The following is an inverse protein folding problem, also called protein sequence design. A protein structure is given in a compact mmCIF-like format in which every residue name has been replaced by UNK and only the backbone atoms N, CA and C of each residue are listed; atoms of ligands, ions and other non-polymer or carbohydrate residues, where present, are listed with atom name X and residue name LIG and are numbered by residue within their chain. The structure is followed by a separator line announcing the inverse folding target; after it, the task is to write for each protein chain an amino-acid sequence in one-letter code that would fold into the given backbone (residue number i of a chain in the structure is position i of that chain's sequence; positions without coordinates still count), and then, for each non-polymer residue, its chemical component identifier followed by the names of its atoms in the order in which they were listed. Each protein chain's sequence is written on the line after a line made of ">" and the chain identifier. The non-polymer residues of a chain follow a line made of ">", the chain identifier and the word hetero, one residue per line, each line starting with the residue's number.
data_IF_407182795709
#
_entry.id   IF_407182795709
#
_cell.length_a   1.000
_cell.length_b   1.000
_cell.length_c   1.000
_cell.angle_alpha   90.00
_cell.angle_beta   90.00
_cell.angle_gamma   90.00
#
_symmetry.space_group_name_H-M   'P 1'
#
loop_
_entity.id
_entity.type
_entity.pdbx_description
1 polymer ?
#
# COMPACT_ATOMS: atom_id res chain seq x y z
N UNK A 1 64.17 20.03 -17.50
CA UNK A 1 63.58 19.24 -16.64
C UNK A 1 62.25 19.85 -16.22
N UNK A 2 61.58 19.36 -17.15
CA UNK A 2 59.83 19.88 -16.62
C UNK A 2 59.13 18.61 -16.26
N UNK A 3 59.59 18.31 -14.99
CA UNK A 3 59.06 16.97 -14.35
C UNK A 3 57.90 17.38 -12.68
N UNK A 4 56.45 17.50 -13.18
CA UNK A 4 55.64 16.84 -12.55
C UNK A 4 56.05 17.09 -10.67
N UNK A 5 55.08 18.67 -10.67
CA UNK A 5 54.62 19.01 -9.80
C UNK A 5 53.39 19.35 -9.96
N UNK A 6 52.29 18.76 -10.50
CA UNK A 6 51.01 19.13 -10.27
C UNK A 6 50.36 18.56 -9.33
N UNK A 7 50.93 19.11 -8.45
CA UNK A 7 49.84 18.13 -7.43
C UNK A 7 48.73 17.84 -7.39
N UNK A 8 48.17 16.45 -7.27
CA UNK A 8 47.36 15.55 -7.30
C UNK A 8 46.06 16.72 -6.41
N UNK A 9 45.53 17.57 -7.22
CA UNK A 9 44.11 18.34 -6.44
C UNK A 9 42.90 18.56 -7.89
N UNK A 10 42.78 17.47 -7.92
CA UNK A 10 41.86 17.80 -9.34
C UNK A 10 40.64 16.63 -9.61
N UNK A 11 40.84 15.38 -8.79
CA UNK A 11 39.89 13.58 -9.18
C UNK A 11 38.84 13.96 -8.50
N UNK A 12 37.91 14.77 -7.44
CA UNK A 12 36.86 14.40 -6.57
C UNK A 12 36.26 15.06 -6.58
N UNK A 13 36.03 15.92 -8.21
CA UNK A 13 34.54 16.42 -8.50
C UNK A 13 34.02 15.98 -9.63
N UNK A 14 34.28 14.94 -9.80
CA UNK A 14 33.14 14.29 -11.01
C UNK A 14 31.75 13.28 -10.98
N UNK A 15 32.12 12.73 -9.24
CA UNK A 15 31.20 11.47 -8.91
C UNK A 15 29.82 12.20 -8.35
N UNK A 16 29.85 13.25 -8.32
CA UNK A 16 28.63 13.63 -7.00
C UNK A 16 27.54 14.56 -7.98
N UNK A 17 27.73 14.90 -8.83
CA UNK A 17 26.78 15.63 -9.71
C UNK A 17 25.14 15.24 -9.89
N UNK A 18 24.77 13.67 -9.99
CA UNK A 18 23.77 13.34 -10.00
C UNK A 18 22.96 13.07 -8.41
N UNK A 19 23.69 13.35 -7.91
CA UNK A 19 23.17 13.19 -6.20
C UNK A 19 23.06 14.24 -5.80
N UNK A 20 23.76 15.56 -6.09
CA UNK A 20 23.40 16.95 -5.55
C UNK A 20 22.50 17.46 -6.82
N UNK A 21 22.41 17.63 -7.83
CA UNK A 21 21.72 17.98 -8.88
C UNK A 21 20.15 17.48 -9.36
N UNK A 22 20.22 16.11 -9.15
CA UNK A 22 19.24 14.77 -9.31
C UNK A 22 18.49 14.98 -10.57
N UNK A 23 17.88 13.77 -11.29
CA UNK A 23 17.95 12.81 -12.42
C UNK A 23 16.13 13.80 -12.86
N UNK A 24 16.53 13.73 -14.20
CA UNK A 24 15.34 14.35 -15.21
C UNK A 24 14.89 13.44 -15.82
N UNK A 25 14.17 13.23 -16.02
CA UNK A 25 13.46 12.27 -17.20
C UNK A 25 13.41 13.14 -18.38
N UNK A 26 14.36 12.85 -19.35
CA UNK A 26 13.95 13.60 -20.96
C UNK A 26 13.71 12.77 -21.68
N UNK A 27 12.56 12.32 -22.67
CA UNK A 27 12.22 11.13 -23.74
C UNK A 27 12.50 9.83 -23.77
N UNK A 28 12.09 9.32 -22.46
CA UNK A 28 12.29 7.84 -22.31
C UNK A 28 13.77 7.58 -21.63
N UNK A 29 14.81 8.52 -21.25
CA UNK A 29 16.08 8.32 -20.66
C UNK A 29 15.99 8.90 -19.29
N UNK A 30 16.79 8.57 -18.61
CA UNK A 30 16.99 9.29 -16.93
C UNK A 30 18.49 9.80 -17.11
N UNK A 31 17.84 10.94 -16.94
CA UNK A 31 19.36 12.03 -17.68
C UNK A 31 20.24 13.06 -16.36
N UNK A 32 20.88 13.26 -16.32
CA UNK A 32 21.55 14.06 -15.38
C UNK A 32 22.69 14.77 -15.94
N UNK A 33 22.57 16.03 -15.46
CA UNK A 33 23.71 17.29 -16.39
C UNK A 33 24.69 16.49 -16.84
N UNK A 34 25.72 15.83 -16.30
CA UNK A 34 26.78 15.05 -16.63
C UNK A 34 26.70 13.46 -16.52
N UNK A 35 25.48 13.15 -16.71
CA UNK A 35 25.86 11.21 -16.76
C UNK A 35 24.13 10.97 -16.68
N UNK A 36 24.59 9.64 -16.89
CA UNK A 36 23.15 8.50 -16.79
C UNK A 36 22.71 8.30 -14.87
N UNK A 37 21.85 8.26 -14.88
CA UNK A 37 21.53 8.09 -13.36
C UNK A 37 21.62 6.48 -13.37
N UNK A 38 22.56 6.33 -13.10
CA UNK A 38 23.23 4.35 -12.67
C UNK A 38 22.29 3.95 -14.10
N UNK A 39 22.99 3.32 -14.96
CA UNK A 39 22.46 2.58 -16.18
C UNK A 39 21.32 2.72 -16.96
N UNK A 40 20.63 1.95 -17.81
CA UNK A 40 19.90 2.07 -18.60
C UNK A 40 18.54 2.01 -17.96
N UNK A 41 18.23 2.95 -16.70
CA UNK A 41 16.92 2.81 -16.43
C UNK A 41 15.57 3.70 -17.36
N UNK A 42 14.75 2.59 -16.95
CA UNK A 42 13.64 2.80 -17.86
C UNK A 42 13.01 4.08 -17.29
N UNK A 43 11.62 4.48 -17.99
CA UNK A 43 11.37 5.88 -17.59
C UNK A 43 10.43 5.66 -16.01
N UNK A 44 9.85 4.24 -15.42
CA UNK A 44 9.19 3.90 -14.02
C UNK A 44 9.82 4.11 -13.19
N UNK A 45 11.81 3.15 -13.57
CA UNK A 45 12.69 3.68 -12.43
C UNK A 45 13.26 4.68 -12.59
N UNK A 46 13.73 5.37 -13.20
CA UNK A 46 14.10 6.31 -13.25
C UNK A 46 12.94 7.46 -12.13
N UNK A 47 12.13 7.43 -12.55
CA UNK A 47 10.50 8.43 -11.35
C UNK A 47 11.51 7.74 -10.34
N UNK A 48 11.41 6.56 -9.42
CA UNK A 48 11.24 5.81 -8.31
C UNK A 48 12.64 6.22 -7.87
N UNK A 49 13.73 6.68 -8.83
CA UNK A 49 15.53 6.48 -7.93
C UNK A 49 15.24 8.12 -7.94
N UNK A 50 14.47 8.98 -8.71
CA UNK A 50 13.99 10.49 -8.66
C UNK A 50 13.55 10.55 -7.06
N UNK A 51 12.85 10.06 -6.88
CA UNK A 51 11.67 9.91 -6.11
C UNK A 51 12.48 9.79 -4.67
N UNK A 52 12.91 8.88 -4.87
CA UNK A 52 14.05 8.24 -3.46
C UNK A 52 14.87 9.29 -3.52
N UNK A 53 15.98 9.79 -4.29
CA UNK A 53 16.86 11.28 -4.19
C UNK A 53 16.36 12.13 -3.68
N UNK A 54 15.40 12.25 -3.89
CA UNK A 54 14.66 13.54 -3.43
C UNK A 54 13.79 13.65 -1.65
N UNK A 55 13.75 12.34 -1.81
CA UNK A 55 12.97 12.04 -0.18
C UNK A 55 14.27 11.66 0.81
N UNK A 56 16.06 11.48 0.46
CA UNK A 56 16.78 10.94 1.07
C UNK A 56 17.36 11.38 2.59
N UNK A 57 17.30 12.73 2.23
CA UNK A 57 17.40 13.65 3.65
C UNK A 57 16.21 13.85 3.83
N UNK A 58 14.99 13.42 4.04
CA UNK A 58 13.50 13.35 4.79
C UNK A 58 13.76 12.69 5.74
N UNK A 59 13.41 12.96 7.07
CA UNK A 59 12.77 12.08 8.40
C UNK A 59 11.66 11.57 8.60
N UNK A 60 10.78 10.96 8.39
CA UNK A 60 9.27 10.99 8.20
C UNK A 60 8.58 10.34 10.00
N UNK A 61 7.69 11.12 9.98
CA UNK A 61 6.93 10.90 11.17
C UNK A 61 6.82 9.33 11.99
N UNK A 62 7.05 8.83 12.72
CA UNK A 62 6.72 7.47 12.93
C UNK A 62 4.94 7.30 13.47
N UNK A 63 4.18 6.50 11.95
CA UNK A 63 2.87 6.23 12.41
C UNK A 63 3.06 4.91 12.79
N UNK A 64 2.17 4.73 14.05
CA UNK A 64 2.19 3.32 14.38
C UNK A 64 1.45 2.66 13.28
N UNK A 65 1.51 0.93 13.06
CA UNK A 65 1.02 0.35 12.38
C UNK A 65 -0.06 -0.62 13.13
N UNK A 66 -0.98 -0.28 12.87
CA UNK A 66 -2.43 -1.63 13.43
C UNK A 66 -1.77 -3.25 13.39
N UNK A 67 -2.31 -4.00 14.27
CA UNK A 67 -2.47 -5.07 13.59
C UNK A 67 -3.87 -5.66 13.44
N UNK A 68 -4.20 -5.92 12.03
CA UNK A 68 -5.53 -6.66 11.65
C UNK A 68 -6.32 -7.46 12.45
N UNK A 69 -7.68 -7.43 12.30
CA UNK A 69 -8.55 -8.69 12.74
C UNK A 69 -8.39 -9.52 11.62
N UNK A 70 -8.68 -10.95 11.75
CA UNK A 70 -8.21 -12.25 10.60
C UNK A 70 -9.05 -11.73 9.72
N UNK A 71 -10.40 -11.44 9.78
CA UNK A 71 -10.89 -10.78 8.36
C UNK A 71 -11.00 -9.65 7.50
N UNK A 72 -9.65 -9.19 7.76
CA UNK A 72 -9.32 -7.55 7.17
C UNK A 72 -7.87 -7.61 6.39
N UNK A 73 -7.41 -6.97 6.03
CA UNK A 73 -5.83 -6.82 5.15
C UNK A 73 -5.53 -5.25 5.67
N UNK A 74 -4.36 -5.04 5.90
CA UNK A 74 -3.68 -3.86 6.11
C UNK A 74 -3.41 -3.27 5.11
N UNK A 75 -3.89 -1.91 5.11
CA UNK A 75 -3.76 -1.34 3.06
C UNK A 75 -2.28 -0.25 3.66
N UNK A 76 -1.74 -0.35 2.42
CA UNK A 76 -0.15 0.80 2.32
C UNK A 76 -0.91 2.27 2.73
N UNK A 77 -0.11 3.02 3.53
CA UNK A 77 -0.37 4.04 3.81
C UNK A 77 -0.37 5.01 2.19
N UNK A 78 -0.88 5.77 2.39
CA UNK A 78 -0.99 6.88 1.52
C UNK A 78 0.08 8.23 0.94
N UNK A 79 0.95 8.06 0.45
CA UNK A 79 1.59 9.01 0.69
C UNK A 79 1.19 9.73 -1.37
N UNK A 80 0.59 11.23 -1.09
CA UNK A 80 0.45 12.09 -1.64
C UNK A 80 1.83 12.48 -3.21
N UNK A 81 1.18 12.21 -3.99
CA UNK A 81 2.08 13.15 -5.34
C UNK A 81 3.44 14.07 -4.75
N UNK A 82 4.88 13.78 -5.43
CA UNK A 82 5.91 14.61 -4.76
C UNK A 82 5.72 14.97 -3.63
N UNK A 83 5.11 14.00 -2.37
CA UNK A 83 5.63 14.04 -1.52
C UNK A 83 6.27 12.64 -0.51
N UNK A 84 7.11 12.68 0.45
CA UNK A 84 8.25 11.85 0.98
C UNK A 84 7.31 11.27 1.84
N UNK A 85 6.39 11.49 3.00
CA UNK A 85 6.17 11.05 3.78
C UNK A 85 4.57 10.86 3.97
N UNK A 86 3.85 9.82 4.58
CA UNK A 86 2.63 9.39 4.32
C UNK A 86 1.81 10.59 5.19
N UNK A 87 0.96 10.81 4.46
CA UNK A 87 -0.28 12.09 5.53
C UNK A 87 -1.84 10.82 5.95
N UNK A 88 -1.78 9.71 4.79
CA UNK A 88 -2.58 8.99 5.87
C UNK A 88 -1.93 7.32 6.36
N UNK A 89 -2.25 7.09 7.12
CA UNK A 89 -1.47 5.68 8.05
C UNK A 89 -1.82 4.39 6.96
N UNK A 90 -1.55 3.31 7.03
CA UNK A 90 -2.65 2.25 6.94
C UNK A 90 -3.43 2.08 7.66
N UNK A 91 -4.41 1.45 6.99
CA UNK A 91 -5.61 1.47 8.62
C UNK A 91 -6.29 -0.30 7.54
N UNK A 92 -6.77 -0.93 8.23
CA UNK A 92 -7.48 -2.08 8.19
C UNK A 92 -8.58 -2.01 7.21
N UNK A 93 -8.89 -2.98 6.14
CA UNK A 93 -9.80 -3.01 5.39
C UNK A 93 -10.33 -4.07 5.38
N UNK A 94 -11.61 -4.60 5.19
CA UNK A 94 -12.59 -5.49 5.19
C UNK A 94 -11.93 -6.64 4.08
N UNK A 95 -11.49 -7.96 3.88
CA UNK A 95 -11.22 -8.47 3.11
C UNK A 95 -12.46 -9.87 2.99
N UNK A 96 -13.37 -9.16 2.33
CA UNK A 96 -14.26 -9.64 1.89
C UNK A 96 -14.35 -11.20 0.98
N UNK A 97 -12.57 -11.21 0.25
CA UNK A 97 -12.47 -12.48 0.06
C UNK A 97 -12.70 -13.84 0.94
N UNK A 98 -12.41 -13.14 2.38
CA UNK A 98 -12.50 -14.56 3.20
C UNK A 98 -14.16 -14.50 3.96
N UNK A 99 -15.14 -13.80 3.17
CA UNK A 99 -16.42 -14.24 3.48
C UNK A 99 -17.23 -15.25 2.76
N UNK A 100 -18.14 -16.20 3.51
CA UNK A 100 -18.22 -16.74 3.17
C UNK A 100 -19.27 -16.35 1.67
N UNK A 101 -19.48 -17.40 0.74
CA UNK A 101 -20.51 -16.89 -0.69
C UNK A 101 -21.51 -17.35 -0.19
N UNK A 102 -22.07 -17.81 0.33
CA UNK A 102 -23.02 -18.83 0.76
C UNK A 102 -23.44 -18.79 2.63
N UNK A 103 -24.85 -19.44 3.03
CA UNK A 103 -24.64 -19.76 3.99
C UNK A 103 -24.17 -21.12 4.55
N UNK A 104 -23.79 -22.19 5.40
CA UNK A 104 -22.74 -23.29 5.42
C UNK A 104 -24.00 -24.43 5.31
N UNK A 105 -23.78 -25.61 4.17
CA UNK A 105 -24.78 -26.63 4.45
C UNK A 105 -24.88 -27.13 5.94
N UNK A 106 -25.97 -27.09 6.32
CA UNK A 106 -26.07 -27.62 7.45
C UNK A 106 -26.99 -29.49 7.86
N UNK A 107 -26.32 -30.07 9.26
CA UNK A 107 -26.58 -31.43 8.79
C UNK A 107 -28.18 -31.42 8.62
N UNK A 108 -28.87 -32.62 8.65
CA UNK A 108 -30.09 -32.98 8.17
C UNK A 108 -30.88 -32.14 9.18
N UNK A 109 -32.19 -31.31 8.90
CA UNK A 109 -32.99 -31.08 10.05
C UNK A 109 -32.64 -29.63 10.64
N UNK A 110 -31.31 -29.30 10.49
CA UNK A 110 -30.72 -27.88 10.70
C UNK A 110 -30.68 -26.86 9.65
N UNK A 111 -30.94 -25.82 10.19
CA UNK A 111 -30.75 -24.55 8.90
C UNK A 111 -30.18 -23.60 9.45
N UNK A 112 -28.93 -23.05 8.60
CA UNK A 112 -28.17 -21.82 8.68
C UNK A 112 -29.21 -20.39 9.32
N UNK A 113 -28.76 -19.95 10.44
CA UNK A 113 -29.03 -18.84 11.08
C UNK A 113 -28.30 -17.98 11.46
N UNK A 114 -28.69 -16.65 10.56
CA UNK A 114 -27.48 -15.67 10.95
C UNK A 114 -27.09 -14.94 12.53
N UNK A 115 -26.20 -15.46 13.29
CA UNK A 115 -25.85 -15.07 14.61
C UNK A 115 -25.18 -13.53 14.73
N UNK A 116 -24.96 -13.18 14.09
CA UNK A 116 -24.74 -11.77 13.39
C UNK A 116 -24.33 -11.10 12.08
N UNK A 117 -24.82 -9.86 12.82
CA UNK A 117 -24.54 -9.25 10.76
C UNK A 117 -23.68 -9.04 10.79
N UNK A 118 -22.62 -8.91 9.64
CA UNK A 118 -21.34 -7.86 9.05
C UNK A 118 -22.55 -6.78 9.08
N UNK A 119 -21.42 -5.65 9.40
CA UNK A 119 -21.32 -4.79 9.01
C UNK A 119 -20.27 -3.73 7.97
N UNK A 120 -19.93 -4.44 7.60
CA UNK A 120 -18.67 -4.36 6.56
C UNK A 120 -17.47 -3.49 7.29
N UNK A 121 -16.78 -3.44 8.73
CA UNK A 121 -15.89 -2.72 8.94
C UNK A 121 -15.13 -4.58 9.68
N UNK A 122 -13.48 -3.77 9.89
CA UNK A 122 -12.64 -4.94 10.83
C UNK A 122 -13.62 -5.55 11.66
N UNK A 123 -12.89 -6.77 11.89
CA UNK A 123 -13.48 -7.30 12.75
C UNK A 123 -14.85 -7.69 12.58
N UNK A 124 -15.60 -7.62 11.75
CA UNK A 124 -17.31 -7.16 11.43
C UNK A 124 -17.57 -7.44 10.15
N UNK A 125 -16.76 -8.06 9.47
CA UNK A 125 -16.56 -7.83 7.82
C UNK A 125 -18.23 -8.60 7.11
N UNK A 126 -18.00 -9.79 7.74
CA UNK A 126 -19.20 -10.63 7.20
C UNK A 126 -20.43 -11.45 8.20
N UNK A 127 -21.69 -11.81 7.98
CA UNK A 127 -22.26 -12.68 8.39
C UNK A 127 -21.75 -13.71 9.14
N UNK A 128 -21.95 -14.34 10.08
CA UNK A 128 -21.57 -15.80 10.85
C UNK A 128 -22.79 -16.27 11.08
N UNK A 129 -22.75 -17.34 10.94
CA UNK A 129 -24.01 -18.57 10.39
C UNK A 129 -24.08 -19.27 11.75
N UNK A 130 -24.77 -20.27 12.40
CA UNK A 130 -25.11 -21.42 12.91
C UNK A 130 -25.98 -22.49 12.61
N UNK A 131 -25.60 -23.22 12.44
CA UNK A 131 -26.46 -24.26 12.28
C UNK A 131 -27.65 -24.68 13.51
N UNK A 132 -29.13 -24.35 13.25
CA UNK A 132 -29.92 -24.40 14.19
C UNK A 132 -30.98 -25.67 13.96
N UNK A 133 -31.60 -26.42 14.55
CA UNK A 133 -32.76 -27.17 14.25
C UNK A 133 -33.73 -26.40 13.48
N UNK A 134 -34.41 -26.46 12.41
CA UNK A 134 -35.41 -25.90 11.62
C UNK A 134 -36.56 -26.25 12.57
N UNK A 135 -37.15 -25.03 13.17
CA UNK A 135 -37.98 -24.88 13.71
C UNK A 135 -38.61 -23.76 12.49
N UNK A 136 -40.17 -24.66 11.96
CA UNK A 136 -40.96 -23.85 11.21
C UNK A 136 -40.60 -22.65 10.87
N UNK A 137 -40.40 -21.88 9.85
CA UNK A 137 -40.12 -20.54 9.78
C UNK A 137 -41.27 -19.50 10.53
N UNK A 138 -41.19 -19.26 11.76
CA UNK A 138 -41.91 -17.74 12.13
C UNK A 138 -41.35 -16.58 11.03
N UNK A 139 -42.39 -16.17 10.15
CA UNK A 139 -42.08 -15.54 9.04
C UNK A 139 -41.57 -14.10 9.72
N UNK A 140 -40.05 -14.11 9.14
CA UNK A 140 -39.67 -12.42 9.68
C UNK A 140 -40.48 -11.81 8.43
N UNK A 141 -41.24 -10.75 8.32
CA UNK A 141 -41.68 -10.21 7.18
C UNK A 141 -40.47 -9.07 7.98
N UNK A 142 -39.59 -8.86 6.51
CA UNK A 142 -38.77 -7.36 6.53
C UNK A 142 -39.75 -6.62 5.41
N UNK A 143 -40.51 -5.78 5.90
CA UNK A 143 -40.97 -4.45 5.27
C UNK A 143 -39.58 -4.05 4.23
N UNK A 144 -40.34 -3.46 3.28
CA UNK A 144 -39.13 -3.00 2.63
C UNK A 144 -39.79 -1.45 2.62
N UNK A 145 -39.40 -0.98 4.12
CA UNK A 145 -39.01 0.34 4.16
C UNK A 145 -38.07 0.79 4.38
N UNK A 146 -37.62 1.72 3.60
CA UNK A 146 -37.81 3.17 2.50
C UNK A 146 -36.79 3.94 1.75
N UNK A 147 -37.19 4.89 1.21
CA UNK A 147 -36.64 6.29 0.19
C UNK A 147 -35.05 6.01 -0.59
#
# INVERSE_FOLDING_TARGET
>A
MEMIEKMERGEKEEEWTCMTMGCKVQEDRCVCQMGSCGSQLSRGECEKERKRLRCASVTCPVVPVPSCPPDSFLTKPYIPPHQCCPQLPALCTCDFEKCPAKPPDCPPGHRAHIVTRGNGRPGNCCHRYLCRPGEESATQNRDEEEE
#
